data_IF_866767942599
#
_entry.id   IF_866767942599
#
_cell.length_a   1.000
_cell.length_b   1.000
_cell.length_c   1.000
_cell.angle_alpha   90.00
_cell.angle_beta   90.00
_cell.angle_gamma   90.00
#
_symmetry.space_group_name_H-M   'P 1'
#
loop_
_entity.id
_entity.type
_entity.pdbx_description
1 polymer ?
#
# COMPACT_ATOMS: atom_id res chain seq x y z
N UNK A 1 9.49 -11.81 9.83
CA UNK A 1 8.67 -11.80 8.67
C UNK A 1 7.19 -11.13 8.93
N UNK A 2 6.94 -9.96 8.63
CA UNK A 2 6.22 -8.52 8.63
C UNK A 2 4.99 -9.54 8.25
N UNK A 3 3.74 -9.23 9.21
CA UNK A 3 2.36 -9.64 9.13
C UNK A 3 1.77 -8.61 8.33
N UNK A 4 0.86 -8.83 7.63
CA UNK A 4 0.02 -7.76 7.00
C UNK A 4 -1.48 -7.85 7.80
N UNK A 5 -2.00 -7.06 8.45
CA UNK A 5 -3.12 -7.01 8.91
C UNK A 5 -4.50 -5.97 8.23
N UNK A 6 -5.54 -6.79 8.20
CA UNK A 6 -6.49 -5.59 7.53
C UNK A 6 -7.07 -4.70 8.40
N UNK A 7 -7.11 -3.24 8.58
CA UNK A 7 -7.54 -2.28 9.62
C UNK A 7 -8.76 -1.39 9.51
N UNK A 8 -9.69 -1.72 10.05
CA UNK A 8 -10.59 -0.75 8.99
C UNK A 8 -11.54 -1.48 8.68
N UNK A 9 -12.92 -0.32 8.79
CA UNK A 9 -14.19 -0.52 7.89
C UNK A 9 -13.90 -0.98 6.57
N UNK A 10 -13.64 -2.21 5.80
CA UNK A 10 -13.74 -2.45 4.48
C UNK A 10 -14.46 -1.71 3.56
N UNK A 11 -14.28 -1.30 2.94
CA UNK A 11 -15.04 -0.21 1.57
C UNK A 11 -14.64 -1.40 0.33
N UNK A 12 -15.97 -1.61 -0.31
CA UNK A 12 -16.04 -2.58 -1.22
C UNK A 12 -14.54 -2.17 -2.23
N UNK A 13 -13.99 -1.05 -2.30
CA UNK A 13 -13.15 -0.83 -3.27
C UNK A 13 -11.82 -0.88 -2.28
N UNK A 14 -11.65 -0.34 -1.45
CA UNK A 14 -10.27 -0.04 -0.61
C UNK A 14 -10.61 -0.79 0.45
N UNK A 15 -9.22 -1.23 1.20
CA UNK A 15 -8.83 -1.97 1.84
C UNK A 15 -7.45 -1.52 2.62
N UNK A 16 -7.88 -0.61 4.21
CA UNK A 16 -6.06 -0.58 4.93
C UNK A 16 -5.64 -1.12 6.00
N UNK A 17 -4.81 -1.61 5.39
CA UNK A 17 -3.59 -2.61 5.76
C UNK A 17 -2.02 -2.26 6.54
N UNK A 18 -2.13 -2.73 8.07
CA UNK A 18 -0.92 -1.83 8.61
C UNK A 18 -0.49 -3.39 8.83
N UNK A 19 1.43 -3.27 8.57
CA UNK A 19 2.53 -3.95 8.64
C UNK A 19 3.03 -4.32 9.83
N UNK A 20 3.21 -5.27 10.75
CA UNK A 20 3.21 -5.70 11.95
C UNK A 20 4.74 -6.57 11.67
N UNK A 21 6.18 -5.71 12.47
CA UNK A 21 7.35 -6.89 12.61
C UNK A 21 7.72 -6.44 14.17
N UNK A 22 8.14 -7.70 14.41
CA UNK A 22 8.50 -8.16 15.87
C UNK A 22 7.28 -7.31 16.38
N UNK A 23 6.06 -7.46 16.21
CA UNK A 23 5.45 -6.48 17.55
C UNK A 23 4.56 -5.19 17.49
N UNK A 24 5.66 -4.57 16.30
CA UNK A 24 5.45 -3.05 16.16
C UNK A 24 5.08 -3.08 14.62
N UNK A 25 3.80 -1.97 14.56
CA UNK A 25 3.58 -1.68 13.67
C UNK A 25 4.46 -0.26 12.72
N UNK A 26 5.09 -1.19 11.55
CA UNK A 26 6.38 -0.01 10.87
C UNK A 26 5.75 0.57 9.16
N UNK A 27 5.11 -0.11 8.87
CA UNK A 27 4.05 0.65 7.58
C UNK A 27 2.65 0.48 7.87
N UNK A 28 1.38 1.53 7.12
CA UNK A 28 0.64 1.28 7.06
C UNK A 28 0.51 1.20 5.14
N UNK A 29 -0.44 0.68 5.07
CA UNK A 29 -1.31 1.00 3.59
C UNK A 29 -2.60 1.20 3.69
N UNK A 30 -2.95 1.56 1.97
CA UNK A 30 -3.96 1.18 1.53
C UNK A 30 -4.16 0.26 -0.26
N UNK A 31 -4.80 -0.27 -0.12
CA UNK A 31 -4.85 -1.43 -1.10
C UNK A 31 -6.47 -1.31 -1.91
N UNK A 32 -6.19 -0.99 -3.29
CA UNK A 32 -7.29 -0.24 -4.10
C UNK A 32 -7.57 -1.91 -4.72
N UNK A 33 -8.43 -2.25 -4.72
CA UNK A 33 -8.84 -3.65 -5.26
C UNK A 33 -10.09 -3.46 -6.61
N UNK A 34 -10.27 -2.66 -6.98
CA UNK A 34 -11.07 -1.49 -8.44
C UNK A 34 -10.35 -2.07 -9.39
N UNK A 35 -11.42 -2.81 -10.60
CA UNK A 35 -10.81 -2.52 -11.88
C UNK A 35 -10.93 -1.39 -12.22
N UNK A 36 -10.53 -1.14 -13.79
CA UNK A 36 -10.03 0.37 -14.27
C UNK A 36 -11.94 0.96 -14.46
N UNK A 37 -12.53 0.40 -14.77
CA UNK A 37 -14.14 0.11 -15.06
C UNK A 37 -14.80 1.09 -13.75
N UNK A 38 -14.68 -0.37 -12.68
CA UNK A 38 -15.12 0.43 -11.45
C UNK A 38 -14.48 1.73 -10.66
N UNK A 39 -13.26 2.15 -11.00
CA UNK A 39 -12.29 3.10 -10.60
C UNK A 39 -12.89 4.34 -11.42
N UNK A 40 -13.26 4.25 -12.20
CA UNK A 40 -13.94 5.05 -12.87
C UNK A 40 -15.32 5.55 -12.74
N UNK A 41 -16.26 4.78 -12.39
CA UNK A 41 -17.68 4.65 -11.77
C UNK A 41 -17.54 5.15 -10.44
N UNK A 42 -16.54 4.89 -9.91
CA UNK A 42 -16.29 5.38 -8.57
C UNK A 42 -15.72 6.84 -8.24
N UNK A 43 -15.19 7.55 -9.07
CA UNK A 43 -14.40 8.60 -9.42
C UNK A 43 -15.60 9.88 -9.71
N UNK A 44 -16.62 8.90 -10.20
CA UNK A 44 -17.63 10.08 -10.35
C UNK A 44 -18.66 10.14 -9.48
N UNK A 45 -19.07 9.23 -8.92
CA UNK A 45 -19.56 9.39 -7.24
C UNK A 45 -18.86 9.72 -6.24
N UNK A 46 -17.57 9.96 -6.15
CA UNK A 46 -17.17 10.39 -4.99
C UNK A 46 -17.10 12.08 -4.95
N UNK A 47 -16.70 12.68 -6.21
CA UNK A 47 -16.31 13.60 -6.41
C UNK A 47 -14.67 14.32 -6.24
N UNK A 48 -13.85 13.34 -5.45
CA UNK A 48 -12.54 13.17 -4.49
C UNK A 48 -12.03 13.07 -6.10
N UNK A 49 -10.96 13.67 -5.91
CA UNK A 49 -9.55 13.47 -6.67
C UNK A 49 -8.92 12.34 -6.31
N UNK A 50 -9.45 11.06 -6.82
CA UNK A 50 -8.68 10.24 -6.31
C UNK A 50 -7.16 10.29 -8.03
N UNK A 51 -6.35 10.96 -7.46
CA UNK A 51 -5.23 10.67 -7.68
C UNK A 51 -4.37 9.04 -8.42
N UNK A 52 -4.20 9.36 -9.73
CA UNK A 52 -4.17 8.12 -10.67
C UNK A 52 -3.41 7.13 -9.64
N UNK A 53 -4.58 5.90 -8.79
CA UNK A 53 -4.16 4.86 -8.18
C UNK A 53 -4.49 3.81 -9.22
N UNK A 54 -3.05 3.09 -10.02
CA UNK A 54 -3.55 2.23 -11.03
C UNK A 54 -4.21 1.40 -10.91
N UNK A 55 -5.45 0.61 -11.22
CA UNK A 55 -6.74 -0.34 -10.62
C UNK A 55 -5.07 -1.62 -10.10
N UNK A 56 -5.80 -2.13 -9.14
CA UNK A 56 -5.11 -3.30 -8.68
C UNK A 56 -3.87 -2.74 -8.21
N UNK A 57 -3.55 -1.73 -7.22
CA UNK A 57 -2.52 -1.33 -6.72
C UNK A 57 -2.42 -1.70 -5.58
N UNK A 58 -1.74 -1.13 -4.91
CA UNK A 58 -0.99 -0.86 -3.11
C UNK A 58 0.18 0.15 -2.80
N UNK A 59 -0.36 1.01 -1.70
CA UNK A 59 0.62 1.95 -1.48
C UNK A 59 1.14 1.64 0.42
N UNK A 60 1.81 1.77 0.44
CA UNK A 60 2.85 1.05 1.64
C UNK A 60 3.81 2.46 2.15
N UNK A 61 3.17 3.04 3.13
CA UNK A 61 4.20 4.05 3.69
C UNK A 61 4.80 3.75 5.24
N UNK A 62 6.41 3.91 5.09
CA UNK A 62 6.99 3.33 6.02
C UNK A 62 7.05 4.52 6.90
N UNK A 63 6.80 4.35 8.35
CA UNK A 63 7.16 4.77 9.40
C UNK A 63 8.06 5.84 9.53
N UNK A 64 9.34 5.42 9.16
CA UNK A 64 10.47 6.02 8.95
C UNK A 64 11.28 5.07 8.31
N UNK A 65 12.88 6.06 7.79
CA UNK A 65 13.67 5.67 6.66
C UNK A 65 14.45 4.00 7.26
N UNK A 66 14.84 4.14 8.64
CA UNK A 66 15.32 3.00 9.00
C UNK A 66 14.33 1.48 8.58
N UNK A 67 12.87 1.70 8.80
CA UNK A 67 12.16 -0.02 8.50
C UNK A 67 12.18 0.35 6.76
N UNK A 68 12.14 1.54 6.25
CA UNK A 68 11.82 1.53 4.78
C UNK A 68 13.62 0.23 4.27
N UNK A 69 14.41 0.72 4.60
CA UNK A 69 15.65 0.68 4.05
C UNK A 69 15.50 -1.27 4.43
N UNK A 70 15.37 -1.60 5.99
CA UNK A 70 15.67 -2.67 6.36
C UNK A 70 14.58 -4.02 5.92
N UNK A 71 13.14 -3.30 6.15
CA UNK A 71 12.04 -4.40 5.65
C UNK A 71 11.87 -3.89 4.56
N UNK A 72 11.89 -2.59 3.26
CA UNK A 72 11.33 -2.98 2.44
C UNK A 72 10.85 -4.45 1.33
N UNK A 73 12.15 -5.62 1.30
CA UNK A 73 12.18 -6.75 0.73
C UNK A 73 10.99 -7.97 1.08
N UNK A 74 10.84 -7.59 2.68
CA UNK A 74 9.80 -8.14 3.35
C UNK A 74 8.63 -8.14 3.64
N UNK A 75 8.63 -6.88 3.50
CA UNK A 75 7.10 -5.56 3.45
C UNK A 75 6.78 -6.40 2.07
N UNK A 76 7.54 -5.80 0.69
CA UNK A 76 6.78 -6.42 -0.54
C UNK A 76 6.29 -7.70 -0.74
N UNK A 77 7.26 -8.78 -0.40
CA UNK A 77 6.88 -9.92 0.05
C UNK A 77 5.41 -10.50 0.58
N UNK A 78 5.45 -9.93 1.66
CA UNK A 78 4.11 -10.12 2.74
C UNK A 78 3.06 -9.50 1.97
N UNK A 79 3.09 -8.43 1.38
CA UNK A 79 2.29 -7.67 0.98
C UNK A 79 1.87 -8.18 -0.40
N UNK A 80 2.64 -8.73 -1.61
CA UNK A 80 2.81 -9.39 -2.60
C UNK A 80 1.76 -10.88 -2.34
N UNK A 81 2.24 -11.55 -1.17
CA UNK A 81 1.60 -13.39 -0.95
C UNK A 81 0.10 -12.90 -0.21
N UNK A 82 -0.12 -12.03 0.41
CA UNK A 82 -1.55 -11.44 0.82
C UNK A 82 -2.25 -10.92 -0.42
N UNK A 83 -2.04 -10.09 -1.32
CA UNK A 83 -2.72 -9.93 -2.27
C UNK A 83 -1.99 -10.43 -3.70
N UNK A 84 -2.65 -11.10 -4.01
CA UNK A 84 -1.77 -12.11 -5.34
C UNK A 84 -2.23 -11.67 -6.77
N UNK A 85 -3.65 -10.97 -6.82
CA UNK A 85 -3.87 -10.49 -7.46
C UNK A 85 -3.53 -8.98 -8.02
N UNK A 86 -2.29 -8.36 -7.03
CA UNK A 86 -1.91 -7.27 -7.68
C UNK A 86 0.16 -7.35 -8.23
N UNK A 87 -0.04 -7.00 -9.56
CA UNK A 87 1.13 -7.18 -9.71
C UNK A 87 2.29 -6.34 -8.96
N UNK A 88 3.34 -6.70 -8.90
CA UNK A 88 4.44 -6.22 -7.79
C UNK A 88 4.64 -4.87 -8.34
N UNK A 89 4.76 -5.01 -10.06
CA UNK A 89 4.74 -3.34 -10.43
C UNK A 89 3.87 -2.02 -9.75
N UNK A 90 2.75 -2.54 -9.17
CA UNK A 90 1.74 -1.63 -8.67
C UNK A 90 1.78 -1.76 -7.16
N UNK A 91 2.91 -2.24 -6.60
CA UNK A 91 3.24 -2.44 -5.07
C UNK A 91 3.84 -0.99 -4.76
N UNK A 92 3.47 -0.25 -4.49
CA UNK A 92 4.47 1.23 -3.94
C UNK A 92 4.56 1.37 -2.42
N UNK A 93 6.11 0.86 -2.65
CA UNK A 93 6.71 1.21 -1.17
C UNK A 93 7.34 2.56 -1.18
N UNK A 94 6.53 3.15 -0.06
CA UNK A 94 7.15 4.38 0.46
C UNK A 94 7.41 5.39 1.59
N UNK A 95 8.17 5.98 1.73
CA UNK A 95 8.41 6.55 3.41
C UNK A 95 8.73 8.59 3.02
N UNK A 96 8.57 8.64 3.89
CA UNK A 96 8.57 10.52 4.26
C UNK A 96 10.12 10.62 4.66
N UNK A 97 10.56 11.49 3.40
CA UNK A 97 11.93 12.07 3.41
C UNK A 97 12.01 13.57 3.11
N UNK A 98 12.30 14.28 4.46
CA UNK A 98 12.54 15.97 4.11
C UNK A 98 11.03 16.20 3.86
N UNK A 99 10.35 16.01 4.79
CA UNK A 99 8.62 15.96 4.25
C UNK A 99 8.25 15.86 3.08
N UNK A 100 9.08 15.15 2.19
CA UNK A 100 8.48 14.42 1.06
C UNK A 100 8.44 13.07 0.97
N UNK A 101 6.94 12.58 0.61
CA UNK A 101 6.83 10.84 0.54
C UNK A 101 7.85 10.41 -1.23
N UNK A 102 8.48 9.95 -0.47
CA UNK A 102 9.78 9.14 -1.90
C UNK A 102 9.38 7.22 -2.04
N UNK A 103 9.72 7.25 -3.05
CA UNK A 103 9.56 5.87 -3.38
C UNK A 103 11.44 5.35 -2.74
N UNK A 104 10.85 4.12 -2.53
CA UNK A 104 11.86 3.22 -1.54
C UNK A 104 12.42 2.39 -3.01
N UNK A 105 13.29 2.54 -3.68
CA UNK A 105 14.03 1.54 -4.42
C UNK A 105 15.01 0.37 -3.68
N UNK A 106 14.81 -0.79 -4.33
CA UNK A 106 15.57 -1.82 -4.17
C UNK A 106 16.88 -1.01 -5.23
N UNK A 107 17.56 -1.59 -4.37
CA UNK A 107 19.32 -1.46 -4.53
C UNK A 107 19.15 -2.79 -5.22
#
# INVERSE_FOLDING_TARGET
>A
MAQVIESGQPDKYTKVIKIIYNNEEVAEGKVYLADEQEAKIFKQKLKKKIEEGTPYSIKVIFKNEKYAETLMQEVEKAVSSKYREVDNKHIYLLVERNGRLERVRSG
#
